data_IF_840023209106
#
_entry.id   IF_840023209106
#
_cell.length_a   1.000
_cell.length_b   1.000
_cell.length_c   1.000
_cell.angle_alpha   90.00
_cell.angle_beta   90.00
_cell.angle_gamma   90.00
#
_symmetry.space_group_name_H-M   'P 1'
#
loop_
_entity.id
_entity.type
_entity.pdbx_description
1 polymer ?
#
# COMPACT_ATOMS: atom_id res chain seq x y z
N UNK A 1 10.47 21.00 24.59
CA UNK A 1 10.45 20.18 23.15
C UNK A 1 11.94 19.95 23.12
N UNK A 2 12.26 19.09 22.19
CA UNK A 2 13.36 18.58 21.50
C UNK A 2 12.79 18.44 20.05
N UNK A 3 14.16 18.93 19.31
CA UNK A 3 13.93 18.87 17.88
C UNK A 3 14.51 17.47 17.39
N UNK A 4 13.97 16.54 16.68
CA UNK A 4 14.45 15.81 16.22
C UNK A 4 13.69 15.49 14.25
N UNK A 5 14.69 15.41 13.37
CA UNK A 5 14.04 15.39 11.80
C UNK A 5 13.78 13.65 11.86
N UNK A 6 12.43 13.45 10.54
CA UNK A 6 12.00 12.19 10.84
C UNK A 6 13.13 11.21 10.28
N UNK A 7 14.15 11.56 9.40
CA UNK A 7 15.27 11.24 8.90
C UNK A 7 16.29 11.30 10.02
N UNK A 8 16.71 10.71 11.15
CA UNK A 8 17.65 10.57 12.17
C UNK A 8 18.47 9.44 12.57
N UNK A 9 19.57 10.07 12.53
CA UNK A 9 20.30 8.59 13.11
C UNK A 9 19.96 7.85 14.79
N UNK A 10 20.95 6.95 14.88
CA UNK A 10 20.91 6.42 16.27
C UNK A 10 21.47 7.25 17.18
N UNK A 11 22.37 8.05 16.91
CA UNK A 11 23.30 8.74 17.89
C UNK A 11 22.07 10.38 18.24
N UNK A 12 21.31 11.06 17.44
CA UNK A 12 20.03 11.82 17.88
C UNK A 12 19.23 11.31 18.43
N UNK A 13 18.84 9.82 18.81
CA UNK A 13 17.94 9.13 19.31
C UNK A 13 18.87 8.61 20.86
N UNK A 14 20.23 8.54 21.01
CA UNK A 14 20.65 8.29 21.82
C UNK A 14 21.54 9.69 22.78
N UNK A 15 21.08 10.90 21.88
CA UNK A 15 21.04 12.45 22.98
C UNK A 15 19.76 12.80 23.45
N UNK A 16 18.78 12.03 22.81
CA UNK A 16 17.25 12.34 23.18
C UNK A 16 16.84 11.72 24.88
N UNK A 17 17.29 10.50 25.13
CA UNK A 17 17.41 9.58 25.75
C UNK A 17 18.10 10.08 27.03
N UNK A 18 19.41 10.64 26.93
CA UNK A 18 19.80 11.33 27.23
C UNK A 18 19.85 12.68 28.56
N UNK A 19 18.80 13.08 27.89
CA UNK A 19 18.08 14.66 28.24
C UNK A 19 17.33 14.04 29.04
N UNK A 20 16.52 12.98 29.38
CA UNK A 20 15.66 12.63 30.22
C UNK A 20 15.37 13.25 31.34
N UNK A 21 14.62 14.02 31.73
CA UNK A 21 14.26 14.88 33.44
C UNK A 21 13.03 14.69 33.73
N UNK A 22 12.20 14.32 32.94
CA UNK A 22 10.52 14.63 33.33
C UNK A 22 10.07 12.67 33.02
N UNK A 23 8.65 12.65 33.71
CA UNK A 23 8.02 11.45 33.23
C UNK A 23 7.60 11.58 31.99
N UNK A 24 7.78 12.61 31.39
CA UNK A 24 7.25 12.33 29.78
C UNK A 24 8.18 13.38 29.18
N UNK A 25 8.76 13.13 27.84
CA UNK A 25 9.39 14.34 26.97
C UNK A 25 8.54 14.32 25.66
N UNK A 26 8.85 15.82 25.31
CA UNK A 26 7.87 16.47 23.92
C UNK A 26 8.97 16.61 22.84
N UNK A 27 8.81 15.53 21.82
CA UNK A 27 9.59 15.56 20.42
C UNK A 27 9.05 16.46 19.60
N UNK A 28 9.49 17.51 18.94
CA UNK A 28 9.05 18.13 17.70
C UNK A 28 9.86 17.38 16.52
N UNK A 29 8.72 16.93 16.20
CA UNK A 29 8.97 16.12 13.91
C UNK A 29 8.83 17.06 13.35
N UNK A 30 9.69 18.01 13.29
CA UNK A 30 9.89 19.64 12.58
C UNK A 30 10.47 19.15 11.06
N UNK A 31 10.28 19.71 9.96
CA UNK A 31 12.02 19.61 8.82
C UNK A 31 12.61 20.97 9.45
N UNK A 32 13.48 21.21 8.37
CA UNK A 32 14.01 22.62 8.52
C UNK A 32 13.04 23.39 7.83
N UNK A 33 13.23 24.85 8.56
CA UNK A 33 11.81 25.81 8.10
C UNK A 33 10.47 25.92 8.24
N UNK A 34 10.17 24.49 9.05
CA UNK A 34 8.96 24.76 9.75
C UNK A 34 8.20 25.07 10.92
N UNK A 35 7.92 25.73 11.41
CA UNK A 35 7.84 26.48 12.79
C UNK A 35 6.23 26.32 13.26
N UNK A 36 6.55 25.09 14.29
CA UNK A 36 5.26 24.98 15.31
C UNK A 36 5.29 25.96 16.55
N UNK A 37 3.93 26.09 16.53
CA UNK A 37 3.37 26.92 17.26
C UNK A 37 1.64 26.11 18.42
N UNK A 38 2.57 25.93 19.45
CA UNK A 38 1.59 25.22 20.03
C UNK A 38 0.23 25.98 21.02
N UNK A 39 -1.20 25.64 20.81
CA UNK A 39 -1.99 26.33 21.27
C UNK A 39 -1.99 26.69 22.79
N UNK A 40 -2.92 27.34 23.42
CA UNK A 40 -2.52 27.48 25.12
C UNK A 40 -2.94 25.97 25.72
N UNK A 41 -2.66 25.23 26.48
CA UNK A 41 -2.90 24.27 27.12
C UNK A 41 -2.46 22.96 26.39
N UNK A 42 -2.18 23.50 25.22
CA UNK A 42 -1.61 22.09 24.10
C UNK A 42 -1.22 20.81 25.23
N UNK A 43 0.07 21.14 25.09
CA UNK A 43 0.84 19.81 25.73
C UNK A 43 -0.10 19.46 27.48
N UNK A 44 -0.48 20.76 27.94
CA UNK A 44 -0.98 19.95 29.17
C UNK A 44 -2.28 19.13 28.80
N UNK A 45 -3.16 19.02 27.60
CA UNK A 45 -4.07 18.61 27.23
C UNK A 45 -3.76 17.17 26.79
N UNK A 46 -2.29 17.01 25.92
CA UNK A 46 -1.56 16.03 25.34
C UNK A 46 -1.12 14.87 26.32
N UNK A 47 -0.42 15.53 27.97
CA UNK A 47 0.34 15.27 29.18
C UNK A 47 -1.23 14.17 29.53
N UNK A 48 -2.06 15.08 29.82
CA UNK A 48 -3.44 14.72 30.41
C UNK A 48 -3.74 13.50 29.25
N UNK A 49 -4.22 12.94 28.36
CA UNK A 49 -4.69 12.27 27.74
C UNK A 49 -3.75 10.73 27.99
N UNK A 50 -2.36 11.30 27.52
CA UNK A 50 -1.34 10.31 28.27
C UNK A 50 -1.47 9.16 29.63
N UNK A 51 -1.50 10.44 29.98
CA UNK A 51 -1.94 9.59 31.96
C UNK A 51 -3.00 8.73 31.86
N UNK A 52 -4.26 9.59 31.32
CA UNK A 52 -5.60 8.58 31.48
C UNK A 52 -5.71 7.76 30.77
N UNK A 53 -4.68 7.29 29.41
CA UNK A 53 -5.10 5.96 28.77
C UNK A 53 -3.33 5.26 29.14
N UNK A 54 -2.67 5.85 29.86
CA UNK A 54 -1.38 5.28 30.10
C UNK A 54 -0.54 4.84 28.23
N UNK A 55 -0.82 6.08 27.44
CA UNK A 55 -0.44 5.67 26.20
C UNK A 55 1.55 5.22 26.43
N UNK A 56 2.01 4.73 25.34
CA UNK A 56 3.59 4.64 25.74
C UNK A 56 4.38 6.37 24.47
N UNK A 57 3.31 6.81 23.55
CA UNK A 57 3.17 8.08 22.77
C UNK A 57 1.89 8.57 22.50
N UNK A 58 1.93 9.99 22.39
CA UNK A 58 0.45 10.54 22.14
C UNK A 58 0.70 11.37 20.79
N UNK A 59 0.18 11.77 19.95
CA UNK A 59 -0.10 12.43 18.84
C UNK A 59 -1.27 13.45 18.96
N UNK A 60 -1.07 14.20 18.15
CA UNK A 60 -2.50 15.33 18.28
C UNK A 60 -2.53 16.00 16.28
N UNK A 61 -4.01 16.02 15.95
CA UNK A 61 -4.74 17.28 14.82
C UNK A 61 -3.77 18.34 14.98
N UNK A 62 -3.48 19.33 13.96
CA UNK A 62 -3.41 20.35 14.02
C UNK A 62 -4.09 21.67 13.09
N UNK A 63 -3.36 22.86 12.66
CA UNK A 63 -3.55 23.54 11.54
C UNK A 63 -2.75 23.48 10.59
N UNK A 64 -2.80 23.68 8.78
CA UNK A 64 -1.81 23.82 8.86
C UNK A 64 -1.58 25.54 8.43
N UNK A 65 -0.82 26.41 8.84
CA UNK A 65 -1.10 28.12 8.50
C UNK A 65 -0.11 28.85 7.24
N UNK A 66 -1.53 29.25 6.61
CA UNK A 66 -0.84 29.95 5.34
C UNK A 66 -0.22 31.36 5.27
N UNK A 67 0.21 31.61 4.19
CA UNK A 67 1.60 32.81 4.41
C UNK A 67 0.40 34.09 4.81
N UNK A 68 -1.13 34.06 4.41
CA UNK A 68 -2.28 35.07 5.13
C UNK A 68 -2.48 34.87 6.09
N UNK A 69 -2.17 33.75 7.14
CA UNK A 69 -2.63 33.65 8.43
C UNK A 69 -3.49 33.02 8.52
N UNK A 70 -4.16 32.27 7.17
CA UNK A 70 -5.70 31.66 7.36
C UNK A 70 -4.90 30.07 7.76
N UNK A 71 -6.11 29.58 8.46
CA UNK A 71 -5.46 28.19 9.16
C UNK A 71 -6.62 26.57 8.35
N UNK A 72 -6.17 26.04 8.16
CA UNK A 72 -6.77 24.53 7.60
C UNK A 72 -6.47 23.25 8.56
N UNK A 73 -7.47 22.77 8.74
CA UNK A 73 -7.35 21.80 9.19
C UNK A 73 -6.95 20.76 8.84
N UNK A 74 -6.30 20.13 9.53
CA UNK A 74 -5.31 18.74 9.51
C UNK A 74 -5.64 17.39 10.60
N UNK A 75 -6.37 17.13 9.69
CA UNK A 75 -6.81 16.00 10.38
C UNK A 75 -5.83 14.71 10.53
N UNK A 76 -5.39 13.79 11.58
CA UNK A 76 -4.41 12.72 11.13
C UNK A 76 -5.39 11.23 11.85
N UNK A 77 -4.68 10.43 11.49
CA UNK A 77 -5.43 9.02 11.42
C UNK A 77 -4.90 7.99 12.86
N UNK A 78 -5.82 7.34 13.02
CA UNK A 78 -5.43 6.24 14.46
C UNK A 78 -4.02 5.38 14.45
N UNK A 79 -3.16 5.32 14.81
CA UNK A 79 -1.69 3.67 14.98
C UNK A 79 -2.33 2.67 15.35
N UNK A 80 -2.90 1.99 14.04
CA UNK A 80 -3.38 0.72 14.28
C UNK A 80 -2.13 -0.47 14.28
N UNK A 81 -2.05 -1.57 14.64
CA UNK A 81 -0.85 -2.48 15.22
C UNK A 81 -0.34 -2.85 13.75
N UNK A 82 -0.90 -2.38 12.41
CA UNK A 82 -0.66 -2.61 11.15
C UNK A 82 -0.13 -1.25 10.50
N UNK A 83 0.04 -0.20 11.06
CA UNK A 83 0.29 1.14 10.83
C UNK A 83 1.75 0.47 10.65
N UNK A 84 2.81 0.09 9.64
CA UNK A 84 3.67 -0.18 9.69
C UNK A 84 4.69 0.28 8.76
N UNK A 85 3.99 1.44 7.53
CA UNK A 85 4.55 2.18 6.86
C UNK A 85 5.16 3.26 7.63
N UNK A 86 6.46 3.18 6.95
CA UNK A 86 7.51 4.27 7.04
C UNK A 86 7.23 5.75 6.65
N UNK A 87 6.10 5.82 6.28
CA UNK A 87 5.13 7.82 5.98
C UNK A 87 4.32 7.93 6.34
N UNK A 88 4.03 7.03 8.28
CA UNK A 88 2.52 6.99 8.89
C UNK A 88 2.91 8.64 9.06
N UNK A 89 2.18 9.37 9.07
CA UNK A 89 1.82 10.64 9.75
C UNK A 89 1.20 10.87 11.15
N UNK A 90 2.42 11.25 11.94
CA UNK A 90 2.63 11.64 13.39
C UNK A 90 1.82 12.86 13.32
N UNK A 91 1.76 13.90 12.67
CA UNK A 91 2.03 15.04 12.67
C UNK A 91 3.80 15.66 13.23
N UNK A 92 3.63 16.84 13.87
CA UNK A 92 4.87 17.52 14.16
C UNK A 92 4.96 17.51 15.04
N UNK A 93 4.42 17.14 16.64
CA UNK A 93 4.34 16.84 17.86
C UNK A 93 3.87 15.87 18.56
N UNK A 94 4.96 14.99 18.66
CA UNK A 94 4.58 13.69 19.53
C UNK A 94 5.07 14.06 21.37
N UNK A 95 4.24 13.24 22.17
CA UNK A 95 4.61 13.26 23.23
C UNK A 95 4.77 11.63 23.72
N UNK A 96 6.51 11.97 24.10
CA UNK A 96 6.51 10.07 24.49
C UNK A 96 6.73 9.86 26.26
N UNK A 97 6.27 8.94 26.50
CA UNK A 97 6.46 8.27 28.14
C UNK A 97 7.85 8.30 28.19
N UNK A 98 8.75 8.64 28.94
CA UNK A 98 10.13 8.45 29.42
C UNK A 98 10.69 7.11 29.29
N UNK A 99 9.83 6.12 30.21
CA UNK A 99 10.08 4.78 30.78
C UNK A 99 10.24 3.86 29.48
N UNK A 100 8.73 4.29 28.42
CA UNK A 100 8.60 3.56 26.78
C UNK A 100 9.82 3.85 26.30
N UNK A 101 10.08 5.14 26.48
CA UNK A 101 11.27 5.52 25.52
C UNK A 101 12.20 5.18 25.38
N UNK A 102 12.75 4.84 27.13
CA UNK A 102 14.39 4.12 27.93
C UNK A 102 13.93 2.13 27.34
N UNK A 103 12.66 1.74 27.58
CA UNK A 103 12.78 0.39 27.25
C UNK A 103 12.49 0.04 25.42
N UNK A 104 11.84 0.53 24.41
CA UNK A 104 11.84 0.81 23.18
C UNK A 104 13.06 1.27 22.98
N UNK A 105 13.39 1.89 22.89
CA UNK A 105 15.17 2.43 22.44
C UNK A 105 16.28 1.30 22.56
N UNK A 106 16.46 0.65 23.89
CA UNK A 106 17.12 -0.40 24.30
C UNK A 106 16.33 -1.46 24.31
N UNK A 107 15.63 -1.94 23.25
CA UNK A 107 15.11 -2.80 22.59
C UNK A 107 15.63 -2.93 20.91
N UNK A 108 16.06 -2.19 20.22
CA UNK A 108 16.48 -1.64 19.17
C UNK A 108 18.07 -2.21 18.71
N UNK A 109 17.98 -3.21 18.00
CA UNK A 109 19.14 -4.02 18.25
C UNK A 109 20.77 -3.55 17.74
N UNK A 110 20.26 -2.71 16.97
CA UNK A 110 21.37 -2.14 15.50
C UNK A 110 21.22 -0.09 15.71
N UNK A 111 22.41 0.13 15.27
CA UNK A 111 22.28 1.44 14.96
C UNK A 111 21.80 1.72 13.50
N UNK A 112 21.17 3.04 13.09
CA UNK A 112 20.31 3.23 11.96
C UNK A 112 20.96 4.91 11.84
N UNK A 113 21.42 5.38 10.22
CA UNK A 113 21.40 6.52 9.66
C UNK A 113 20.26 7.41 9.15
N UNK A 114 19.34 6.66 8.90
CA UNK A 114 18.16 7.45 8.55
C UNK A 114 16.67 6.78 9.30
N UNK A 115 16.81 5.70 9.66
CA UNK A 115 15.83 4.64 10.58
C UNK A 115 15.52 4.64 11.92
N UNK A 116 16.14 5.27 12.28
CA UNK A 116 15.98 5.54 14.10
C UNK A 116 14.61 5.79 14.50
N UNK A 117 13.99 6.74 14.16
CA UNK A 117 12.61 7.16 14.95
C UNK A 117 11.94 6.37 13.83
N UNK A 118 11.39 5.95 12.98
CA UNK A 118 10.87 4.78 12.56
C UNK A 118 11.11 3.16 13.67
N UNK A 119 12.32 2.72 13.72
CA UNK A 119 12.71 1.80 14.43
C UNK A 119 11.93 2.18 15.95
N UNK A 120 12.16 3.58 16.17
CA UNK A 120 11.40 3.82 17.50
C UNK A 120 10.23 3.66 17.64
N UNK A 121 10.04 4.58 16.60
CA UNK A 121 8.02 4.18 16.75
C UNK A 121 7.41 3.08 16.77
N UNK A 122 8.34 2.14 16.10
CA UNK A 122 8.11 0.48 16.07
C UNK A 122 7.76 -0.44 17.03
N UNK A 123 8.97 0.22 17.99
CA UNK A 123 9.35 -0.08 19.44
C UNK A 123 8.17 0.23 20.19
N UNK A 124 8.47 1.41 20.53
CA UNK A 124 6.97 1.81 21.08
C UNK A 124 6.28 1.32 21.22
N UNK A 125 5.06 1.25 19.63
CA UNK A 125 4.51 0.04 19.94
C UNK A 125 4.11 -1.04 20.50
N UNK A 126 5.00 -1.96 20.93
CA UNK A 126 5.07 -2.89 21.29
C UNK A 126 5.55 -2.59 22.90
N UNK A 127 5.56 -1.22 23.15
CA UNK A 127 5.29 -0.96 24.90
C UNK A 127 3.84 -0.47 25.51
N UNK A 128 3.16 -0.30 24.49
CA UNK A 128 2.15 0.34 25.29
C UNK A 128 1.20 1.12 23.92
N UNK A 129 0.18 1.61 24.30
CA UNK A 129 -0.88 1.89 23.20
C UNK A 129 -0.14 3.63 22.42
N UNK A 130 -0.43 3.53 21.65
CA UNK A 130 0.35 5.17 20.01
C UNK A 130 -1.33 5.63 20.20
N UNK A 131 -1.52 6.36 21.12
CA UNK A 131 -2.62 7.13 21.15
C UNK A 131 -2.86 8.89 20.39
N UNK A 132 -3.98 8.74 19.24
CA UNK A 132 -4.46 10.15 18.49
C UNK A 132 -4.87 10.35 19.69
N UNK A 133 -4.90 12.35 19.81
CA UNK A 133 -5.68 13.48 20.19
C UNK A 133 -6.44 13.59 18.58
N UNK A 134 -7.88 13.84 18.43
CA UNK A 134 -8.33 13.93 17.35
C UNK A 134 -8.95 15.66 18.07
N UNK A 135 -7.80 16.55 18.06
CA UNK A 135 -8.08 17.93 18.93
C UNK A 135 -7.28 18.78 18.04
N UNK A 136 -7.09 19.66 17.26
CA UNK A 136 -6.28 20.44 16.77
C UNK A 136 -5.33 21.08 17.95
N UNK A 137 -4.40 21.03 17.98
CA UNK A 137 -3.45 21.02 18.98
C UNK A 137 -2.66 22.20 19.20
N UNK A 138 -2.65 22.29 17.96
CA UNK A 138 -1.06 23.32 17.12
C UNK A 138 -1.29 23.79 16.16
N UNK A 139 -0.35 24.49 15.40
CA UNK A 139 -0.30 25.07 14.01
C UNK A 139 1.26 24.88 13.27
N UNK A 140 1.30 24.74 12.49
CA UNK A 140 2.44 24.70 11.47
C UNK A 140 2.66 26.29 10.25
N UNK A 141 3.45 26.70 10.21
CA UNK A 141 3.69 27.36 9.38
C UNK A 141 5.34 26.76 9.09
N UNK A 142 4.61 26.69 7.63
CA UNK A 142 6.27 26.24 6.65
C UNK A 142 6.69 27.51 6.24
N UNK A 143 8.13 27.80 5.92
CA UNK A 143 8.78 28.98 5.12
C UNK A 143 8.72 28.63 3.56
N UNK A 144 8.14 29.65 2.85
CA UNK A 144 7.85 29.81 1.40
C UNK A 144 8.94 29.21 0.86
N UNK A 145 9.31 28.66 -0.12
CA UNK A 145 9.71 27.24 -1.04
C UNK A 145 10.11 25.87 -0.77
N UNK A 146 8.81 25.26 -1.44
CA UNK A 146 9.63 24.00 -2.55
C UNK A 146 9.93 23.10 -1.65
N UNK A 147 9.67 21.74 -0.83
CA UNK A 147 9.61 20.62 -0.55
C UNK A 147 8.39 20.32 -0.11
N UNK A 148 8.16 18.95 -0.76
CA UNK A 148 6.58 17.88 -0.87
C UNK A 148 7.07 17.29 0.55
N UNK A 149 5.82 17.14 1.03
CA UNK A 149 5.76 16.60 2.14
C UNK A 149 6.14 15.27 2.43
N UNK A 150 6.50 14.66 1.26
CA UNK A 150 7.04 13.55 1.35
C UNK A 150 8.62 13.00 0.38
N UNK A 151 8.98 14.47 0.16
CA UNK A 151 9.94 14.21 -0.78
C UNK A 151 11.39 13.45 -0.33
N UNK A 152 11.65 13.20 0.98
CA UNK A 152 12.36 13.32 1.82
C UNK A 152 12.52 11.15 1.94
N UNK A 153 11.51 10.91 1.58
CA UNK A 153 10.96 9.02 1.83
C UNK A 153 11.07 8.66 0.10
N UNK A 154 11.96 9.39 -0.67
CA UNK A 154 11.95 9.19 -1.80
C UNK A 154 12.25 7.84 -2.09
N UNK A 155 11.37 7.11 -3.39
CA UNK A 155 12.07 5.55 -3.74
C UNK A 155 13.23 5.61 -4.23
N UNK A 156 13.72 6.53 -4.41
CA UNK A 156 15.30 6.81 -5.37
C UNK A 156 16.24 6.84 -4.18
N UNK A 157 16.03 6.93 -2.74
CA UNK A 157 17.09 6.57 -1.68
C UNK A 157 17.60 5.51 -1.67
N UNK A 158 17.93 4.48 -1.83
CA UNK A 158 17.95 2.91 -1.71
C UNK A 158 18.85 3.24 -0.44
N UNK A 159 19.60 3.81 0.39
CA UNK A 159 19.93 3.24 1.55
C UNK A 159 19.09 3.59 2.68
N UNK A 160 18.06 4.92 2.20
CA UNK A 160 16.94 4.63 3.56
C UNK A 160 16.09 3.85 2.80
N UNK A 161 15.83 3.15 2.23
CA UNK A 161 15.10 2.49 1.80
C UNK A 161 14.86 0.74 2.91
N UNK A 162 16.59 0.60 2.19
CA UNK A 162 17.04 -0.77 2.71
C UNK A 162 17.32 -0.16 4.78
N UNK A 163 17.45 1.08 5.18
CA UNK A 163 17.35 0.81 6.69
C UNK A 163 16.01 0.61 7.35
N UNK A 164 14.67 1.39 6.03
CA UNK A 164 13.14 1.23 6.45
C UNK A 164 12.68 -0.50 6.28
N UNK A 165 13.01 -0.91 5.33
CA UNK A 165 13.11 -2.10 5.76
C UNK A 165 13.19 -2.85 6.73
N UNK A 166 15.11 -3.12 6.84
CA UNK A 166 15.06 -3.13 8.01
C UNK A 166 14.90 -3.06 9.63
N UNK A 167 14.15 -2.10 9.95
CA UNK A 167 13.69 -1.69 10.64
C UNK A 167 12.29 -2.40 11.00
N UNK A 168 11.33 -2.18 10.15
CA UNK A 168 10.20 -3.23 9.18
C UNK A 168 10.65 -4.45 9.77
N UNK A 169 11.33 -5.37 9.57
CA UNK A 169 11.56 -6.65 9.62
C UNK A 169 12.48 -6.92 11.21
N UNK A 170 12.49 -6.24 11.70
CA UNK A 170 12.99 -6.19 13.09
C UNK A 170 11.76 -6.02 14.30
N UNK A 171 11.00 -5.19 13.51
CA UNK A 171 9.82 -4.95 14.48
C UNK A 171 8.82 -6.49 14.13
N UNK A 172 9.12 -6.97 12.60
CA UNK A 172 7.97 -8.08 12.79
C UNK A 172 8.53 -9.02 13.31
N UNK A 173 10.16 -9.46 13.35
CA UNK A 173 10.42 -10.77 14.18
C UNK A 173 10.26 -10.39 15.87
N UNK A 174 10.35 -9.33 15.93
CA UNK A 174 9.97 -9.48 17.93
C UNK A 174 7.99 -9.17 17.71
N UNK A 175 7.76 -9.04 17.15
CA UNK A 175 6.18 -9.47 17.71
C UNK A 175 5.88 -10.83 16.86
N UNK A 176 6.62 -11.41 16.10
CA UNK A 176 6.66 -12.91 15.94
C UNK A 176 5.48 -12.77 14.42
N UNK A 177 5.62 -12.18 13.40
CA UNK A 177 4.68 -11.71 12.32
C UNK A 177 5.99 -12.37 11.21
N UNK A 178 7.37 -12.37 11.55
CA UNK A 178 8.14 -12.29 10.23
C UNK A 178 7.79 -13.55 9.86
N UNK A 179 8.14 -13.74 8.03
CA UNK A 179 7.38 -14.54 7.41
C UNK A 179 9.06 -15.69 6.86
N UNK A 180 9.94 -16.47 6.93
CA UNK A 180 10.60 -17.38 6.61
C UNK A 180 10.65 -17.14 4.73
N UNK A 181 11.70 -17.05 3.81
CA UNK A 181 11.27 -16.99 2.63
C UNK A 181 11.01 -19.11 2.44
N UNK A 182 11.05 -19.56 3.14
CA UNK A 182 11.39 -20.72 2.85
C UNK A 182 9.46 -21.78 3.26
N UNK A 183 8.82 -20.55 3.94
CA UNK A 183 7.27 -20.92 3.78
C UNK A 183 6.58 -20.31 2.34
N UNK A 184 6.93 -19.75 1.33
CA UNK A 184 6.16 -19.62 0.22
C UNK A 184 6.84 -21.06 -0.42
N UNK A 185 5.50 -21.54 -0.89
CA UNK A 185 5.29 -22.96 -2.00
C UNK A 185 5.56 -22.77 -3.02
N UNK A 186 6.12 -23.54 -3.47
CA UNK A 186 5.94 -23.40 -5.31
C UNK A 186 4.46 -23.55 -5.32
N UNK A 187 3.57 -23.22 -6.58
CA UNK A 187 2.26 -23.66 -7.06
C UNK A 187 2.30 -24.23 -8.31
N UNK A 188 1.53 -25.68 -8.11
CA UNK A 188 0.76 -26.10 -8.96
C UNK A 188 -0.32 -25.60 -9.40
N UNK A 189 -0.78 -25.87 -11.08
CA UNK A 189 -1.96 -25.03 -11.41
C UNK A 189 -2.79 -26.44 -11.94
N UNK A 190 -3.56 -26.88 -11.07
CA UNK A 190 -4.24 -28.53 -10.96
C UNK A 190 -5.87 -27.47 -11.76
N UNK A 191 -6.69 -28.62 -12.25
CA UNK A 191 -8.23 -28.05 -12.76
C UNK A 191 -7.84 -27.81 -14.18
N UNK A 192 -9.24 -28.42 -14.69
CA UNK A 192 -9.51 -27.83 -15.73
C UNK A 192 -10.45 -26.17 -16.03
N UNK A 193 -9.97 -25.64 -16.86
CA UNK A 193 -10.31 -24.17 -17.35
C UNK A 193 -10.35 -24.36 -18.89
N UNK A 194 -11.38 -23.36 -19.18
CA UNK A 194 -11.84 -23.05 -20.57
C UNK A 194 -10.87 -22.54 -21.25
N UNK A 195 -10.06 -21.64 -20.77
CA UNK A 195 -9.11 -20.96 -21.22
C UNK A 195 -7.83 -21.05 -20.44
N UNK A 196 -6.53 -20.75 -21.07
CA UNK A 196 -5.20 -20.70 -20.21
C UNK A 196 -5.18 -18.99 -18.98
N UNK A 197 -6.00 -18.10 -19.92
CA UNK A 197 -5.82 -17.00 -19.15
C UNK A 197 -6.91 -16.03 -19.50
N UNK A 198 -7.11 -15.12 -18.82
CA UNK A 198 -8.37 -14.38 -18.53
C UNK A 198 -7.83 -13.18 -18.26
N UNK A 199 -7.91 -11.99 -19.09
CA UNK A 199 -7.69 -10.73 -18.76
C UNK A 199 -9.08 -9.57 -18.11
N UNK A 200 -9.21 -9.52 -17.18
CA UNK A 200 -10.14 -8.99 -16.28
C UNK A 200 -9.95 -7.35 -15.84
N UNK A 201 -11.11 -6.90 -16.52
CA UNK A 201 -11.11 -5.24 -16.41
C UNK A 201 -12.49 -5.33 -15.79
N UNK A 202 -12.21 -4.70 -14.58
CA UNK A 202 -13.79 -4.05 -13.73
C UNK A 202 -13.74 -2.76 -14.27
N UNK A 203 -15.08 -1.91 -14.68
CA UNK A 203 -15.31 -0.76 -15.21
C UNK A 203 -16.50 -0.28 -14.83
N UNK A 204 -16.44 1.24 -14.74
CA UNK A 204 -17.33 1.78 -14.36
C UNK A 204 -17.53 3.33 -14.72
N UNK A 205 -18.17 3.49 -16.26
CA UNK A 205 -18.29 4.95 -16.47
C UNK A 205 -16.89 5.40 -16.54
N UNK A 206 -16.42 4.53 -18.04
CA UNK A 206 -15.28 4.56 -18.68
C UNK A 206 -14.88 4.81 -19.96
N UNK A 207 -16.05 5.08 -20.79
CA UNK A 207 -16.51 5.64 -22.06
C UNK A 207 -15.07 6.02 -22.95
N UNK A 208 -14.44 6.88 -22.50
CA UNK A 208 -13.69 7.72 -22.94
C UNK A 208 -11.83 6.49 -23.23
N UNK A 209 -12.05 5.46 -22.24
CA UNK A 209 -10.75 4.72 -22.14
C UNK A 209 -11.01 3.42 -22.60
N UNK A 210 -11.93 2.71 -22.18
CA UNK A 210 -13.14 1.35 -22.43
C UNK A 210 -12.61 0.86 -23.89
N UNK A 211 -12.69 1.00 -24.93
CA UNK A 211 -12.29 0.58 -26.04
C UNK A 211 -10.52 1.11 -25.93
N UNK A 212 -9.75 1.56 -25.96
CA UNK A 212 -8.39 1.11 -25.80
C UNK A 212 -7.80 0.26 -24.98
N UNK A 213 -8.70 0.17 -23.65
CA UNK A 213 -7.86 -1.04 -22.60
C UNK A 213 -8.35 -2.23 -23.23
N UNK A 214 -9.70 -2.58 -23.88
CA UNK A 214 -9.74 -3.96 -24.44
C UNK A 214 -9.69 -4.11 -25.88
N UNK A 215 -9.02 -3.54 -26.68
CA UNK A 215 -8.50 -3.65 -27.72
C UNK A 215 -7.06 -3.58 -27.57
N UNK A 216 -6.40 -3.46 -26.49
CA UNK A 216 -4.98 -3.66 -25.77
C UNK A 216 -4.82 -5.00 -25.74
N UNK A 217 -5.82 -5.40 -24.65
CA UNK A 217 -5.75 -6.81 -24.29
C UNK A 217 -6.83 -7.72 -25.64
N UNK A 218 -7.00 -7.49 -26.55
CA UNK A 218 -7.86 -8.51 -27.66
C UNK A 218 -6.46 -8.36 -28.62
N UNK A 219 -5.47 -7.79 -28.07
CA UNK A 219 -4.32 -7.72 -29.70
C UNK A 219 -3.11 -8.56 -28.68
N UNK A 220 -3.50 -8.95 -28.16
CA UNK A 220 -2.44 -9.95 -26.88
C UNK A 220 -1.85 -10.97 -28.29
N UNK A 221 -0.49 -11.34 -28.41
CA UNK A 221 -0.54 -12.55 -29.46
C UNK A 221 0.10 -13.65 -28.29
N UNK A 222 -0.33 -14.97 -28.29
CA UNK A 222 -0.05 -15.92 -27.16
C UNK A 222 -0.18 -17.44 -28.17
N UNK A 223 0.68 -18.03 -27.34
CA UNK A 223 0.59 -19.82 -27.32
C UNK A 223 -0.47 -20.50 -27.06
N UNK A 224 -1.31 -19.89 -26.41
CA UNK A 224 -2.53 -20.31 -25.75
C UNK A 224 -4.01 -19.85 -25.80
N UNK A 225 -4.97 -20.06 -25.62
CA UNK A 225 -5.94 -19.34 -25.97
C UNK A 225 -6.76 -18.81 -24.55
N UNK A 226 -6.85 -17.76 -24.67
CA UNK A 226 -7.91 -16.18 -23.63
C UNK A 226 -8.63 -15.78 -23.88
N UNK A 227 -9.20 -15.17 -22.81
CA UNK A 227 -10.59 -14.41 -22.90
C UNK A 227 -10.18 -13.11 -22.38
N UNK A 228 -11.06 -11.96 -22.69
CA UNK A 228 -11.37 -10.88 -21.85
C UNK A 228 -12.73 -10.61 -21.21
N UNK A 229 -12.57 -10.42 -19.63
CA UNK A 229 -13.56 -10.23 -19.26
C UNK A 229 -13.78 -9.05 -18.76
N UNK A 230 -14.85 -8.42 -18.98
CA UNK A 230 -15.05 -7.00 -18.50
C UNK A 230 -16.57 -7.06 -17.98
N UNK A 231 -15.98 -6.97 -16.20
CA UNK A 231 -17.19 -6.48 -15.31
C UNK A 231 -17.24 -5.33 -15.01
N UNK A 232 -18.68 -4.82 -16.04
CA UNK A 232 -19.45 -3.58 -15.88
C UNK A 232 -20.18 -3.28 -14.82
N UNK A 233 -19.80 -2.43 -13.67
CA UNK A 233 -21.05 -2.37 -12.63
C UNK A 233 -21.69 -0.99 -12.75
N UNK A 234 -22.78 -0.86 -13.88
CA UNK A 234 -23.92 -0.55 -14.44
C UNK A 234 -22.99 0.75 -14.81
N UNK A 235 -22.37 0.91 -15.88
CA UNK A 235 -22.21 2.28 -16.63
C UNK A 235 -23.40 3.08 -16.86
N UNK A 236 -23.19 4.60 -17.36
CA UNK A 236 -24.38 5.15 -17.42
C UNK A 236 -23.50 6.49 -18.55
N UNK A 237 -22.72 6.15 -18.82
CA UNK A 237 -22.31 7.06 -19.73
C UNK A 237 -21.50 6.77 -21.28
N UNK A 238 -22.05 5.65 -21.31
CA UNK A 238 -21.86 4.82 -23.00
C UNK A 238 -21.28 3.79 -23.32
N UNK A 239 -20.09 2.99 -22.05
CA UNK A 239 -19.51 2.41 -21.91
C UNK A 239 -19.95 0.81 -22.47
N UNK A 240 -21.46 0.28 -21.50
CA UNK A 240 -22.03 -0.43 -21.74
C UNK A 240 -22.12 -0.55 -23.34
N UNK A 241 -22.68 0.31 -24.05
CA UNK A 241 -22.88 0.18 -25.54
C UNK A 241 -21.46 0.15 -26.19
N UNK A 242 -20.32 0.76 -26.20
CA UNK A 242 -18.88 0.23 -26.62
C UNK A 242 -18.90 -1.03 -26.62
N UNK A 243 -18.82 -1.86 -24.94
CA UNK A 243 -18.48 -3.17 -24.56
C UNK A 243 -19.29 -4.40 -25.52
N UNK A 244 -20.73 -3.64 -25.87
CA UNK A 244 -21.56 -4.69 -26.52
C UNK A 244 -21.25 -4.65 -27.75
N UNK A 245 -20.85 -3.67 -28.49
CA UNK A 245 -20.35 -3.11 -30.04
C UNK A 245 -18.99 -4.11 -30.60
N UNK A 246 -18.21 -4.00 -29.20
CA UNK A 246 -16.63 -5.21 -29.07
C UNK A 246 -17.16 -6.45 -29.19
N UNK A 247 -17.57 -6.97 -28.10
CA UNK A 247 -18.48 -8.47 -27.57
C UNK A 247 -19.01 -8.81 -28.98
N UNK A 248 -20.05 -8.30 -30.01
CA UNK A 248 -20.55 -8.30 -31.07
C UNK A 248 -19.79 -8.76 -31.97
N UNK A 249 -18.21 -8.14 -32.15
CA UNK A 249 -17.32 -8.62 -32.96
C UNK A 249 -16.24 -9.19 -32.74
N UNK A 250 -16.04 -9.49 -31.61
CA UNK A 250 -15.23 -10.57 -30.94
C UNK A 250 -15.52 -10.93 -29.91
N UNK A 251 -15.89 -12.80 -30.17
CA UNK A 251 -16.46 -13.62 -28.68
C UNK A 251 -15.55 -13.91 -27.95
N UNK A 252 -14.01 -13.07 -27.78
CA UNK A 252 -13.09 -13.39 -26.61
C UNK A 252 -13.46 -12.35 -25.77
N UNK A 253 -14.39 -11.27 -25.89
CA UNK A 253 -15.07 -10.26 -25.07
C UNK A 253 -15.67 -11.20 -24.26
N UNK A 254 -15.89 -11.13 -23.39
CA UNK A 254 -17.28 -11.22 -22.24
C UNK A 254 -17.49 -10.23 -21.52
N UNK A 255 -18.54 -9.54 -21.75
CA UNK A 255 -19.21 -8.22 -20.78
C UNK A 255 -20.08 -8.70 -19.98
N UNK A 256 -19.91 -8.49 -18.67
CA UNK A 256 -20.91 -8.93 -17.54
C UNK A 256 -21.21 -8.19 -17.14
N UNK A 257 -22.75 -8.51 -16.90
CA UNK A 257 -23.10 -6.86 -16.11
C UNK A 257 -23.90 -7.66 -14.53
N UNK A 258 -23.30 -7.60 -13.78
CA UNK A 258 -23.86 -8.07 -12.16
C UNK A 258 -25.40 -7.29 -11.86
N UNK A 259 -25.88 -8.40 -11.39
CA UNK A 259 -27.17 -8.78 -11.21
C UNK A 259 -27.37 -7.74 -10.20
N UNK A 260 -26.53 -7.56 -8.65
CA UNK A 260 -26.67 -6.77 -8.23
C UNK A 260 -25.53 -5.19 -8.62
N UNK A 261 -26.08 -4.19 -8.32
CA UNK A 261 -25.20 -2.36 -7.69
C UNK A 261 -25.03 -2.54 -6.31
N UNK A 262 -23.83 -1.65 -6.45
CA UNK A 262 -23.05 -1.28 -5.45
C UNK A 262 -22.14 -1.77 -5.09
N UNK A 263 -21.42 -2.83 -6.07
CA UNK A 263 -20.18 -3.61 -6.27
C UNK A 263 -18.65 -2.51 -6.01
N UNK A 264 -17.80 -2.61 -5.49
CA UNK A 264 -16.61 -2.01 -5.23
C UNK A 264 -15.78 -3.09 -6.37
N UNK A 265 -14.53 -2.52 -6.37
CA UNK A 265 -13.58 -3.09 -7.75
C UNK A 265 -13.51 -4.29 -7.39
N UNK A 266 -13.53 -4.60 -5.72
CA UNK A 266 -13.01 -5.98 -5.52
C UNK A 266 -14.51 -6.90 -5.84
N UNK A 267 -15.26 -6.99 -5.76
CA UNK A 267 -16.68 -7.35 -6.66
C UNK A 267 -16.65 -7.37 -7.32
N UNK A 268 -16.14 -7.08 -8.45
CA UNK A 268 -16.09 -6.86 -9.56
C UNK A 268 -15.07 -8.19 -10.27
N UNK A 269 -13.56 -7.99 -9.33
CA UNK A 269 -12.98 -8.84 -9.59
C UNK A 269 -13.83 -10.92 -9.00
N UNK A 270 -14.38 -10.50 -7.63
CA UNK A 270 -14.41 -11.99 -7.54
C UNK A 270 -15.64 -12.19 -8.43
N UNK A 271 -16.47 -11.28 -8.82
CA UNK A 271 -17.53 -11.92 -10.19
C UNK A 271 -16.54 -12.77 -11.41
N UNK A 272 -15.82 -12.06 -11.65
CA UNK A 272 -14.44 -12.30 -13.12
C UNK A 272 -14.10 -13.80 -12.45
N UNK A 273 -14.03 -13.83 -11.33
CA UNK A 273 -13.00 -15.09 -10.86
C UNK A 273 -14.00 -16.07 -10.68
N UNK A 274 -15.19 -15.75 -9.85
CA UNK A 274 -16.27 -16.86 -10.26
C UNK A 274 -16.73 -17.52 -11.12
N UNK A 275 -16.94 -16.60 -12.35
CA UNK A 275 -17.48 -16.96 -13.75
C UNK A 275 -16.60 -17.91 -14.55
N UNK A 276 -17.70 -18.54 -14.87
CA UNK A 276 -17.17 -20.47 -14.82
C UNK A 276 -16.36 -20.32 -16.11
N UNK A 277 -16.10 -19.10 -17.24
CA UNK A 277 -15.72 -19.13 -18.38
C UNK A 277 -13.99 -18.58 -17.99
N UNK A 278 -13.69 -18.27 -16.46
CA UNK A 278 -12.67 -17.89 -16.09
C UNK A 278 -11.46 -18.80 -16.22
N UNK A 279 -10.35 -18.47 -17.02
CA UNK A 279 -8.92 -18.88 -17.22
C UNK A 279 -8.07 -19.49 -16.25
N UNK A 280 -7.51 -20.23 -16.47
CA UNK A 280 -6.43 -20.68 -15.41
C UNK A 280 -5.97 -19.67 -14.95
N UNK A 281 -5.10 -18.62 -15.01
CA UNK A 281 -4.61 -17.28 -14.76
C UNK A 281 -5.75 -16.61 -14.89
N UNK A 282 -6.05 -15.47 -13.72
CA UNK A 282 -6.80 -14.19 -13.86
C UNK A 282 -6.27 -13.05 -13.97
N UNK A 283 -5.95 -12.05 -14.95
CA UNK A 283 -4.49 -10.82 -15.03
C UNK A 283 -5.59 -9.65 -15.24
N UNK A 284 -4.93 -8.49 -14.23
CA UNK A 284 -5.35 -7.29 -14.20
C UNK A 284 -5.01 -6.92 -15.55
N UNK A 285 -6.01 -5.79 -16.25
CA UNK A 285 -6.21 -4.78 -16.88
C UNK A 285 -7.24 -3.59 -16.07
N UNK A 286 -6.89 -2.27 -16.22
CA UNK A 286 -7.26 -1.38 -15.60
C UNK A 286 -8.33 -0.69 -16.85
N UNK A 287 -9.40 -0.69 -16.73
CA UNK A 287 -10.29 0.07 -17.59
C UNK A 287 -9.76 1.10 -18.21
N UNK A 288 -8.46 2.48 -17.64
CA UNK A 288 -8.46 2.96 -18.50
C UNK A 288 -6.66 2.93 -18.35
N UNK A 289 -6.63 2.17 -17.98
CA UNK A 289 -4.63 1.61 -18.48
C UNK A 289 -4.52 0.75 -20.17
N UNK A 290 -3.11 0.60 -20.11
CA UNK A 290 -3.35 -0.36 -21.69
C UNK A 290 -1.97 -1.20 -21.48
N UNK A 291 -2.14 -2.40 -21.75
CA UNK A 291 -0.73 -3.25 -21.89
C UNK A 291 0.47 -2.47 -22.84
N UNK A 292 1.54 -3.04 -23.01
CA UNK A 292 2.54 -2.14 -22.91
C UNK A 292 3.00 -2.42 -24.38
N UNK A 293 2.94 -4.20 -24.80
CA UNK A 293 3.23 -4.52 -25.83
C UNK A 293 2.13 -6.08 -25.96
N UNK A 294 1.84 -6.50 -27.23
CA UNK A 294 0.77 -7.67 -27.39
C UNK A 294 1.79 -8.53 -26.76
N UNK A 295 2.91 -8.73 -26.32
CA UNK A 295 3.66 -9.98 -26.00
C UNK A 295 3.33 -10.21 -24.16
N UNK A 296 2.63 -9.06 -23.86
CA UNK A 296 2.45 -8.61 -22.51
C UNK A 296 1.90 -9.60 -21.75
N UNK A 297 0.70 -10.44 -22.03
CA UNK A 297 0.32 -11.65 -21.57
C UNK A 297 1.06 -13.18 -21.38
N UNK A 298 1.65 -13.14 -22.72
CA UNK A 298 2.19 -14.73 -22.98
C UNK A 298 3.11 -14.28 -21.91
N UNK A 299 3.98 -13.37 -21.73
CA UNK A 299 5.28 -12.99 -20.84
C UNK A 299 5.13 -13.06 -19.30
N UNK A 300 3.57 -12.80 -18.52
CA UNK A 300 3.21 -13.06 -17.54
C UNK A 300 2.32 -14.36 -17.46
N UNK A 301 2.04 -15.14 -18.59
CA UNK A 301 1.88 -16.65 -18.49
C UNK A 301 3.35 -17.41 -18.14
N UNK A 302 4.10 -17.33 -18.78
CA UNK A 302 5.64 -17.97 -19.04
C UNK A 302 5.97 -18.04 -17.42
N UNK A 303 6.04 -16.86 -17.05
CA UNK A 303 6.40 -16.45 -15.85
C UNK A 303 5.30 -17.36 -14.76
N UNK A 304 4.39 -17.43 -14.61
CA UNK A 304 3.66 -18.40 -13.87
C UNK A 304 4.27 -19.89 -13.62
N UNK A 305 4.28 -20.49 -15.39
CA UNK A 305 5.12 -21.87 -15.31
C UNK A 305 6.68 -21.67 -15.11
N UNK A 306 7.39 -21.12 -15.33
CA UNK A 306 8.52 -20.79 -15.09
C UNK A 306 9.17 -20.67 -13.62
N UNK A 307 8.50 -20.35 -12.66
CA UNK A 307 8.60 -19.46 -11.87
C UNK A 307 7.85 -20.93 -10.58
N UNK A 308 6.88 -20.96 -11.02
CA UNK A 308 5.97 -22.22 -10.32
C UNK A 308 5.35 -21.12 -9.13
N UNK A 309 4.88 -19.71 -9.27
CA UNK A 309 4.16 -19.00 -8.22
C UNK A 309 2.46 -18.85 -8.51
N UNK A 310 1.82 -18.42 -7.53
CA UNK A 310 0.27 -18.24 -7.21
C UNK A 310 -0.08 -16.63 -7.90
N UNK A 311 1.23 -15.90 -7.85
CA UNK A 311 1.00 -14.71 -8.46
C UNK A 311 2.07 -14.11 -9.23
N UNK A 312 1.54 -13.44 -10.53
CA UNK A 312 2.87 -12.71 -10.80
C UNK A 312 2.30 -11.11 -10.71
N UNK A 313 3.59 -10.38 -10.39
CA UNK A 313 3.55 -9.03 -10.41
C UNK A 313 4.11 -8.41 -11.51
N UNK A 314 3.82 -6.99 -12.34
CA UNK A 314 4.64 -6.71 -13.06
C UNK A 314 5.15 -5.62 -12.80
N UNK A 315 5.94 -4.35 -13.50
CA UNK A 315 5.85 -3.10 -13.36
C UNK A 315 5.72 -2.01 -14.49
N UNK A 316 4.91 -1.08 -14.44
CA UNK A 316 4.41 -0.12 -14.92
C UNK A 316 4.95 1.22 -15.31
N UNK A 317 4.94 1.48 -16.22
CA UNK A 317 5.25 3.28 -16.71
C UNK A 317 4.28 4.18 -16.97
N UNK A 318 4.23 4.90 -16.08
CA UNK A 318 3.20 6.27 -16.18
C UNK A 318 3.20 7.51 -17.53
N UNK A 319 2.26 7.19 -17.96
CA UNK A 319 2.10 7.76 -19.21
C UNK A 319 0.94 9.06 -19.21
N UNK A 320 0.52 9.78 -19.97
CA UNK A 320 -0.33 11.09 -20.15
C UNK A 320 -1.54 10.14 -20.46
N UNK A 321 -2.62 10.75 -21.62
CA UNK A 321 -3.62 9.89 -22.07
C UNK A 321 -2.79 9.44 -23.99
N UNK A 322 -2.12 10.43 -24.33
CA UNK A 322 -1.41 10.31 -25.76
C UNK A 322 0.11 9.35 -25.43
N UNK A 323 0.00 9.02 -24.69
CA UNK A 323 1.08 7.95 -24.20
C UNK A 323 2.65 8.12 -24.55
N UNK A 324 2.88 9.13 -23.97
CA UNK A 324 3.88 10.02 -24.12
C UNK A 324 4.30 9.76 -22.31
N UNK A 325 5.41 9.39 -21.67
CA UNK A 325 6.31 9.23 -20.51
C UNK A 325 6.23 10.53 -19.39
N UNK A 326 5.42 10.19 -18.48
CA UNK A 326 5.13 11.13 -17.53
C UNK A 326 6.54 10.88 -16.27
N UNK A 327 7.01 11.78 -15.82
CA UNK A 327 7.87 11.67 -14.62
C UNK A 327 7.32 10.89 -13.28
N UNK A 328 7.52 9.76 -12.68
CA UNK A 328 9.18 9.57 -12.64
C UNK A 328 9.38 8.85 -13.65
N UNK A 329 8.48 7.96 -15.19
CA UNK A 329 8.65 7.13 -15.85
C UNK A 329 8.20 5.69 -15.40
N UNK A 330 9.00 4.84 -15.56
CA UNK A 330 8.85 3.60 -14.84
C UNK A 330 8.81 3.49 -13.09
N UNK A 331 7.47 2.37 -12.94
CA UNK A 331 7.40 2.25 -11.62
C UNK A 331 8.01 0.42 -11.47
N UNK A 332 9.14 0.45 -10.64
CA UNK A 332 9.54 -1.21 -10.93
C UNK A 332 9.00 -1.93 -10.12
N UNK A 333 8.83 -1.47 -8.60
CA UNK A 333 8.63 -1.91 -7.23
C UNK A 333 9.84 -2.64 -7.28
N UNK A 334 11.21 -2.36 -6.99
CA UNK A 334 12.48 -3.08 -7.06
C UNK A 334 12.64 -3.54 -5.13
N UNK A 335 11.63 -3.12 -4.32
CA UNK A 335 12.18 -3.29 -3.19
C UNK A 335 11.21 -4.63 -2.63
N UNK A 336 11.21 -5.11 -3.68
CA UNK A 336 10.94 -6.75 -3.49
C UNK A 336 12.15 -7.75 -4.05
N UNK A 337 12.29 -8.46 -2.91
CA UNK A 337 13.19 -9.87 -3.35
C UNK A 337 12.66 -10.78 -2.46
N UNK A 338 12.87 -11.84 -3.08
CA UNK A 338 12.46 -13.02 -2.65
C UNK A 338 12.68 -13.54 -1.40
N UNK A 339 13.82 -13.54 -0.57
CA UNK A 339 13.91 -13.29 0.59
C UNK A 339 13.01 -12.75 1.65
N UNK A 340 12.57 -11.42 1.33
CA UNK A 340 11.96 -10.63 2.30
C UNK A 340 11.13 -9.56 1.80
N UNK A 341 10.58 -9.61 0.45
CA UNK A 341 9.48 -9.23 -0.29
C UNK A 341 8.51 -9.19 0.63
N UNK A 342 8.02 -10.20 1.42
CA UNK A 342 6.58 -10.98 1.51
C UNK A 342 6.69 -9.62 2.57
N UNK A 343 7.91 -9.81 3.63
CA UNK A 343 7.89 -8.80 4.96
C UNK A 343 7.51 -7.43 4.52
N UNK A 344 8.23 -6.69 3.53
CA UNK A 344 8.85 -5.51 3.38
C UNK A 344 6.94 -5.36 2.42
N UNK A 345 6.42 -5.88 2.07
CA UNK A 345 5.14 -5.66 1.82
C UNK A 345 4.42 -5.18 2.36
N UNK A 346 4.71 -5.87 3.92
CA UNK A 346 3.82 -4.84 5.18
C UNK A 346 3.99 -3.51 5.27
N UNK A 347 5.45 -2.85 4.94
CA UNK A 347 5.98 -1.40 4.93
C UNK A 347 5.51 -0.83 3.91
N UNK A 348 5.33 -1.10 2.66
CA UNK A 348 5.08 -0.32 1.40
C UNK A 348 3.74 -0.47 1.08
N UNK A 349 3.70 0.76 0.09
CA UNK A 349 1.76 1.34 -0.37
C UNK A 349 1.35 -0.02 -1.21
N UNK A 350 1.75 -0.15 -2.04
CA UNK A 350 1.49 -1.22 -3.23
C UNK A 350 2.74 -2.41 -3.54
N UNK A 351 1.95 -3.30 -4.44
CA UNK A 351 3.24 -4.20 -5.15
C UNK A 351 3.64 -4.15 -6.56
N UNK A 352 2.57 -3.32 -7.66
CA UNK A 352 3.47 -2.90 -8.91
C UNK A 352 1.62 -3.53 -9.26
N UNK A 353 1.81 -3.43 -10.85
CA UNK A 353 0.80 -3.98 -11.90
C UNK A 353 1.42 -4.35 -13.19
N UNK A 354 1.46 -5.04 -13.76
CA UNK A 354 -0.41 -5.47 -13.52
C UNK A 354 -0.42 -6.49 -12.37
N UNK A 355 -1.27 -7.12 -11.95
CA UNK A 355 -1.14 -8.13 -11.20
C UNK A 355 -1.91 -9.29 -11.73
N UNK A 356 -1.45 -10.67 -11.62
CA UNK A 356 -2.05 -11.87 -12.11
C UNK A 356 -2.02 -12.99 -10.88
N UNK A 357 -3.29 -13.65 -10.90
CA UNK A 357 -3.30 -14.97 -9.77
C UNK A 357 -3.80 -16.31 -10.86
N UNK A 358 -3.15 -16.91 -10.32
CA UNK A 358 -3.47 -18.68 -10.31
C UNK A 358 -5.45 -18.16 -9.41
N UNK A 359 -5.88 -18.83 -10.59
CA UNK A 359 -7.36 -18.67 -10.34
C UNK A 359 -8.12 -19.43 -9.39
N UNK A 360 -7.54 -20.25 -9.25
CA UNK A 360 -7.57 -21.77 -8.14
C UNK A 360 -7.37 -21.25 -6.53
N UNK A 361 -6.31 -20.48 -6.32
CA UNK A 361 -5.75 -19.70 -5.07
C UNK A 361 -6.81 -18.73 -5.22
N UNK A 362 -6.93 -17.45 -6.02
CA UNK A 362 -7.32 -16.44 -6.52
C UNK A 362 -8.76 -16.69 -5.55
N UNK A 363 -9.67 -17.82 -5.94
CA UNK A 363 -10.74 -18.30 -6.07
C UNK A 363 -11.37 -18.43 -4.28
N UNK A 364 -10.01 -19.30 -3.75
CA UNK A 364 -10.06 -19.54 -2.00
C UNK A 364 -10.01 -18.18 -1.11
N UNK A 365 -9.68 -17.40 -1.50
CA UNK A 365 -8.64 -15.82 -0.92
C UNK A 365 -10.09 -15.12 -1.13
N UNK A 366 -10.41 -14.63 -2.19
CA UNK A 366 -11.35 -13.70 -2.76
C UNK A 366 -10.87 -12.23 -2.42
N UNK A 367 -11.30 -11.19 -3.09
CA UNK A 367 -10.39 -10.16 -3.01
C UNK A 367 -11.67 -9.36 -1.99
N UNK A 368 -11.22 -8.30 -1.00
CA UNK A 368 -12.45 -7.67 -0.42
C UNK A 368 -13.32 -6.94 -1.15
N UNK A 369 -14.38 -6.06 -0.76
CA UNK A 369 -15.00 -5.78 -1.58
C UNK A 369 -15.00 -4.09 -1.40
N UNK A 370 -13.88 -3.86 -1.79
CA UNK A 370 -13.80 -2.08 -1.73
C UNK A 370 -13.98 -1.69 -3.35
N UNK A 371 -13.33 -0.29 -3.44
CA UNK A 371 -12.52 0.25 -4.60
C UNK A 371 -11.61 0.53 -4.25
N UNK A 372 -10.49 0.30 -3.21
CA UNK A 372 -9.15 0.92 -2.74
C UNK A 372 -8.64 -0.51 -2.18
N UNK A 373 -7.39 -0.79 -2.15
CA UNK A 373 -6.48 -1.60 -1.58
C UNK A 373 -7.22 -3.12 -1.51
N UNK A 374 -8.06 -3.86 -2.46
CA UNK A 374 -8.72 -4.86 -2.84
C UNK A 374 -7.59 -5.58 -2.96
N UNK A 375 -6.85 -4.83 -4.06
CA UNK A 375 -5.50 -5.35 -4.51
C UNK A 375 -4.44 -5.99 -3.80
N UNK A 376 -4.13 -5.13 -2.79
CA UNK A 376 -3.07 -5.12 -1.66
C UNK A 376 -3.62 -6.05 -0.86
N UNK A 377 -4.41 -6.12 -0.36
CA UNK A 377 -5.32 -7.57 0.79
C UNK A 377 -4.82 -8.66 -0.15
N UNK A 378 -5.48 -8.43 -1.21
CA UNK A 378 -5.46 -10.34 -2.23
C UNK A 378 -3.60 -10.57 -2.21
N UNK A 379 -2.78 -9.65 -2.67
CA UNK A 379 -1.55 -9.86 -2.39
C UNK A 379 -0.41 -10.26 -1.47
N UNK A 380 -1.45 -9.33 -0.42
CA UNK A 380 -0.76 -9.79 1.16
C UNK A 380 -1.28 -11.28 1.55
N UNK A 381 -2.46 -11.49 1.20
CA UNK A 381 -2.93 -13.36 1.43
C UNK A 381 -2.27 -14.19 0.52
N UNK A 382 -2.06 -13.71 -0.27
CA UNK A 382 -1.16 -14.85 -1.39
C UNK A 382 -0.41 -15.21 -1.03
N UNK A 383 0.75 -13.70 -1.17
CA UNK A 383 2.28 -13.78 -0.91
C UNK A 383 2.61 -14.43 0.77
N UNK A 384 1.56 -14.46 1.95
CA UNK A 384 2.28 -15.50 2.58
C UNK A 384 2.37 -16.74 2.97
N UNK A 385 2.01 -17.67 2.09
CA UNK A 385 1.97 -18.95 1.65
C UNK A 385 2.55 -19.09 0.14
N UNK A 386 2.29 -18.70 -1.14
CA UNK A 386 3.07 -18.81 -2.40
C UNK A 386 4.16 -17.86 -3.02
N UNK A 387 4.95 -18.62 -3.37
CA UNK A 387 5.38 -17.80 -4.31
C UNK A 387 5.00 -16.94 -4.90
N UNK A 388 6.21 -15.85 -4.99
CA UNK A 388 5.65 -14.50 -6.58
C UNK A 388 6.61 -14.40 -7.05
N UNK A 389 6.01 -14.15 -8.51
CA UNK A 389 7.12 -13.78 -9.58
C UNK A 389 6.97 -12.80 -9.99
N UNK A 390 7.96 -11.89 -10.10
CA UNK A 390 8.03 -10.73 -10.47
C UNK A 390 8.64 -10.25 -12.12
N UNK A 391 8.04 -9.27 -12.92
CA UNK A 391 8.57 -9.03 -14.21
C UNK A 391 8.92 -7.58 -14.03
N UNK A 392 10.31 -7.23 -13.76
CA UNK A 392 10.85 -5.95 -13.59
C UNK A 392 10.66 -4.68 -14.81
N UNK A 393 10.46 -5.41 -16.20
CA UNK A 393 9.72 -4.22 -17.45
C UNK A 393 8.34 -3.75 -17.16
N UNK A 394 8.58 -2.97 -18.13
CA UNK A 394 7.14 -2.52 -18.08
C UNK A 394 5.87 -3.32 -18.93
N UNK A 395 5.07 -3.93 -18.33
CA UNK A 395 4.29 -4.67 -18.74
C UNK A 395 3.28 -3.88 -19.45
N UNK A 396 2.89 -2.91 -18.56
CA UNK A 396 1.52 -1.93 -18.40
C UNK A 396 1.84 -0.46 -18.63
N UNK A 397 1.12 0.27 -19.45
CA UNK A 397 0.93 1.85 -19.18
C UNK A 397 -0.31 2.29 -18.27
N UNK A 398 0.27 3.25 -17.38
CA UNK A 398 -0.52 3.50 -16.34
C UNK A 398 -0.71 4.94 -16.76
N UNK A 399 -1.89 5.19 -17.15
CA UNK A 399 -2.23 6.32 -18.13
C UNK A 399 -2.58 7.77 -16.77
N UNK A 400 -2.04 8.89 -17.46
CA UNK A 400 -2.83 10.27 -16.10
C UNK A 400 -4.14 11.21 -17.37
N UNK A 401 -5.01 11.08 -16.65
CA UNK A 401 -5.71 12.31 -17.51
C UNK A 401 -6.37 13.05 -16.47
N UNK A 402 -7.39 14.15 -17.16
CA UNK A 402 -8.26 14.86 -16.08
C UNK A 402 -9.22 14.02 -15.35
N UNK A 403 -9.83 12.89 -15.69
CA UNK A 403 -10.85 12.00 -15.36
C UNK A 403 -10.02 11.28 -14.06
N UNK A 404 -9.00 11.12 -13.99
CA UNK A 404 -8.49 10.07 -13.09
C UNK A 404 -8.99 10.37 -11.74
N UNK A 405 -9.49 9.36 -10.71
CA UNK A 405 -9.58 9.94 -9.57
C UNK A 405 -8.66 9.81 -8.67
N UNK A 406 -7.57 10.02 -8.67
CA UNK A 406 -6.29 9.55 -8.16
C UNK A 406 -5.49 11.13 -8.05
N UNK A 407 -5.40 11.55 -9.21
CA UNK A 407 -4.71 13.07 -9.35
C UNK A 407 -4.89 14.38 -8.57
N UNK A 408 -5.49 14.26 -7.69
CA UNK A 408 -5.47 15.46 -6.37
C UNK A 408 -6.75 15.05 -4.94
N UNK A 409 -6.39 13.75 -4.71
CA UNK A 409 -7.16 13.33 -3.01
C UNK A 409 -7.63 14.11 -1.81
N UNK A 410 -8.48 14.44 -1.69
CA UNK A 410 -8.16 15.50 -0.76
C UNK A 410 -7.74 14.92 0.31
N UNK A 411 -7.12 15.17 1.59
CA UNK A 411 -6.60 14.83 3.04
C UNK A 411 -8.04 13.64 3.22
N UNK A 412 -8.92 14.18 3.61
CA UNK A 412 -9.80 13.18 4.30
C UNK A 412 -9.92 11.74 3.56
N UNK A 413 -10.23 12.05 1.92
CA UNK A 413 -9.95 10.71 0.95
C UNK A 413 -8.52 9.78 1.33
N UNK A 414 -7.67 10.62 1.70
CA UNK A 414 -6.30 10.35 2.03
C UNK A 414 -6.21 9.51 2.96
N UNK A 415 -6.69 10.08 4.34
CA UNK A 415 -6.91 9.52 5.41
C UNK A 415 -7.64 8.01 5.56
N UNK A 416 -8.61 8.10 4.74
CA UNK A 416 -9.35 6.90 4.73
C UNK A 416 -8.66 5.93 4.06
N UNK A 417 -8.27 6.21 3.16
CA UNK A 417 -7.84 4.91 2.52
C UNK A 417 -6.25 4.43 3.32
N UNK A 418 -5.26 5.50 3.79
CA UNK A 418 -3.88 4.54 4.59
C UNK A 418 -4.72 4.20 5.65
N UNK A 419 -5.99 4.44 6.45
CA UNK A 419 -6.59 4.03 7.80
C UNK A 419 -7.10 2.53 7.09
N UNK A 420 -7.91 2.42 6.03
CA UNK A 420 -7.97 1.06 5.59
C UNK A 420 -6.65 0.01 5.21
N UNK A 421 -5.96 0.75 5.02
CA UNK A 421 -5.00 -0.34 4.27
C UNK A 421 -3.96 -0.47 5.59
N UNK A 422 -3.94 -0.16 6.60
CA UNK A 422 -3.41 -0.35 7.83
C UNK A 422 -4.12 -1.23 8.95
N UNK A 423 -5.60 -1.35 8.43
CA UNK A 423 -6.26 -2.20 8.87
C UNK A 423 -6.39 -3.57 8.00
N UNK A 424 -5.99 -3.23 6.68
CA UNK A 424 -5.96 -4.85 5.63
C UNK A 424 -4.13 -5.49 6.49
N UNK A 425 -3.35 -4.29 7.04
CA UNK A 425 -2.15 -5.13 7.13
C UNK A 425 -2.39 -5.34 8.71
N UNK A 426 -3.46 -4.44 9.63
CA UNK A 426 -3.58 -4.98 11.22
C UNK A 426 -3.63 -6.97 11.31
N UNK A 427 -4.99 -7.43 10.34
CA UNK A 427 -5.26 -8.47 10.24
C UNK A 427 -4.49 -9.30 9.61
N UNK A 428 -3.90 -8.68 8.88
CA UNK A 428 -2.22 -9.39 7.77
C UNK A 428 -1.46 -9.95 9.00
N UNK A 429 -1.20 -9.02 9.36
CA UNK A 429 0.23 -9.13 11.17
C UNK A 429 -0.56 -10.15 12.03
N UNK A 430 -1.81 -9.90 12.15
CA UNK A 430 -2.83 -10.78 13.31
C UNK A 430 -2.75 -12.42 12.96
N UNK A 431 -2.53 -12.57 11.66
CA UNK A 431 -2.46 -13.70 11.63
C UNK A 431 -1.34 -14.47 10.83
N UNK A 432 -0.49 -13.96 10.53
CA UNK A 432 0.50 -14.35 10.41
C UNK A 432 1.51 -14.71 11.97
N UNK A 433 1.38 -14.19 13.06
CA UNK A 433 1.81 -13.96 14.38
C UNK A 433 0.95 -15.57 14.74
N UNK A 434 -0.58 -15.37 14.23
CA UNK A 434 -1.28 -16.79 14.77
C UNK A 434 -0.81 -18.29 13.90
N UNK A 435 -0.13 -18.37 12.99
CA UNK A 435 0.16 -18.99 12.04
C UNK A 435 1.64 -19.52 12.64
N UNK A 436 2.38 -18.38 12.71
CA UNK A 436 4.01 -18.60 13.68
C UNK A 436 3.87 -18.69 15.00
N UNK A 437 2.82 -19.15 15.44
CA UNK A 437 2.40 -19.84 16.74
C UNK A 437 1.62 -21.27 17.01
N UNK A 438 1.07 -21.42 16.29
CA UNK A 438 0.73 -23.15 15.41
C UNK A 438 2.16 -23.84 15.43
N UNK A 439 3.11 -23.05 14.41
CA UNK A 439 4.34 -23.72 13.74
C UNK A 439 5.30 -24.06 14.76
N UNK A 440 5.41 -23.03 15.69
CA UNK A 440 6.02 -23.23 17.21
C UNK A 440 5.56 -24.39 18.09
N UNK A 441 4.10 -24.36 18.05
CA UNK A 441 3.55 -25.78 18.97
C UNK A 441 3.67 -27.03 18.38
N UNK A 442 3.93 -27.17 16.90
CA UNK A 442 3.90 -28.51 16.24
C UNK A 442 5.99 -29.01 16.34
N UNK A 443 6.92 -27.79 16.69
CA UNK A 443 8.12 -28.10 16.71
C UNK A 443 8.53 -28.73 18.00
#
# INVERSE_FOLDING_TARGET
MIYIQPLCDSDSLRSLVGCLKDDYVEVCLSLPGETVTLFPDALRRMRQVARMTGAAMVYADYYDEAADGSLSLHPLIDCQAGALRDDFDFGKVVLIESKALVNAFGSIGRDYRFAAFYALRLALSRQGAVVHVNEPLYKVSAAAAGASQFDYVNPRNREVQIEMEQACTEHLKAVSAWLSPEVAAETDFPGDYPVEASVVIPVKNRRNTIADAVESALSQCTSFPFNVIVVDNHSTDGTTEILREISNRDSRLIHILPEETGLGIGGCWNMALKCAVCGRFAVQLDSDDLYSSSATLQRIVDKFYSERCAMVVGSYTLTDFDRNVMAPGLISHSEWSDDNGRNNALRINGFGAPRAFFTGVARQILFPDTSYGEDYAMCLAVSRGHKVGRIYDSLYLCRRWSGNSDASLSLEALNRNNLYKDRLRTWELHERIRLNSLRDEEK
#
